data_IF_463274190605
#
_entry.id   IF_463274190605
#
_cell.length_a   1.000
_cell.length_b   1.000
_cell.length_c   1.000
_cell.angle_alpha   90.00
_cell.angle_beta   90.00
_cell.angle_gamma   90.00
#
_symmetry.space_group_name_H-M   'P 1'
#
loop_
_entity.id
_entity.type
_entity.pdbx_description
1 polymer ?
#
# COMPACT_ATOMS: atom_id res chain seq x y z
N UNK A 1 34.08 -45.19 8.37
CA UNK A 1 34.21 -45.42 7.43
C UNK A 1 33.04 -45.65 7.07
N UNK A 2 31.52 -44.81 6.63
CA UNK A 2 30.32 -45.59 5.89
C UNK A 2 29.84 -44.32 5.61
N UNK A 3 29.75 -44.44 3.74
CA UNK A 3 29.37 -43.49 2.83
C UNK A 3 28.00 -43.71 2.73
N UNK A 4 26.64 -43.31 3.15
CA UNK A 4 25.25 -43.53 2.84
C UNK A 4 24.71 -42.73 1.61
N UNK A 5 24.32 -43.89 1.12
CA UNK A 5 23.83 -42.90 -0.39
C UNK A 5 22.82 -42.79 -0.73
N UNK A 6 23.02 -41.54 -0.92
CA UNK A 6 21.31 -41.19 -1.34
C UNK A 6 21.00 -41.22 -2.69
N UNK A 7 19.82 -41.57 -3.01
CA UNK A 7 19.40 -41.78 -4.54
C UNK A 7 18.42 -40.86 -4.40
N UNK A 8 19.36 -40.16 -5.79
CA UNK A 8 18.62 -39.21 -6.42
C UNK A 8 17.33 -39.82 -7.53
N UNK A 9 16.09 -39.59 -6.90
CA UNK A 9 15.17 -40.52 -7.76
C UNK A 9 14.78 -38.69 -8.42
N UNK A 10 14.96 -38.80 -10.17
CA UNK A 10 14.38 -37.63 -10.82
C UNK A 10 13.36 -37.62 -11.23
N UNK A 11 11.81 -38.44 -10.53
CA UNK A 11 10.69 -38.54 -10.77
C UNK A 11 9.94 -37.83 -9.99
N UNK A 12 10.46 -36.93 -8.67
CA UNK A 12 9.85 -36.00 -7.75
C UNK A 12 10.10 -34.42 -8.49
N UNK A 13 10.88 -34.36 -8.93
CA UNK A 13 11.41 -33.03 -9.92
C UNK A 13 10.34 -32.43 -10.98
N UNK A 14 10.09 -33.42 -11.58
CA UNK A 14 9.19 -33.80 -12.79
C UNK A 14 7.89 -33.06 -11.87
N UNK A 15 7.17 -33.65 -11.22
CA UNK A 15 5.86 -33.35 -10.50
C UNK A 15 6.10 -31.75 -9.60
N UNK A 16 6.77 -31.54 -9.41
CA UNK A 16 7.30 -30.11 -8.68
C UNK A 16 7.07 -28.79 -9.53
N UNK A 17 7.64 -29.53 -10.81
CA UNK A 17 7.91 -28.40 -11.97
C UNK A 17 6.42 -27.91 -12.72
N UNK A 18 5.78 -28.95 -13.10
CA UNK A 18 4.90 -28.76 -13.09
C UNK A 18 3.11 -28.23 -12.46
N UNK A 19 3.28 -28.33 -11.23
CA UNK A 19 2.70 -27.25 -10.26
C UNK A 19 3.20 -25.96 -10.41
N UNK A 20 4.68 -25.42 -10.41
CA UNK A 20 5.10 -24.56 -10.73
C UNK A 20 4.55 -23.67 -11.79
N UNK A 21 4.48 -24.14 -13.21
CA UNK A 21 4.12 -23.37 -14.29
C UNK A 21 2.25 -23.15 -14.17
N UNK A 22 1.82 -23.74 -13.62
CA UNK A 22 0.54 -23.58 -13.27
C UNK A 22 0.32 -22.84 -12.78
N UNK A 23 1.30 -22.11 -11.98
CA UNK A 23 0.97 -20.53 -10.56
C UNK A 23 1.74 -19.37 -11.43
N UNK A 24 2.07 -19.59 -12.47
CA UNK A 24 2.40 -17.92 -13.12
C UNK A 24 1.42 -17.63 -14.25
N UNK A 25 -0.05 -18.49 -14.56
CA UNK A 25 -1.12 -17.85 -15.39
C UNK A 25 -2.33 -17.30 -14.64
N UNK A 26 -1.86 -17.37 -13.27
CA UNK A 26 -3.18 -16.82 -12.82
C UNK A 26 -3.75 -15.02 -12.21
N UNK A 27 -3.14 -14.58 -12.61
CA UNK A 27 -3.40 -13.14 -12.20
C UNK A 27 -4.17 -12.30 -13.35
N UNK A 28 -3.52 -12.82 -14.52
CA UNK A 28 -4.92 -12.06 -15.93
C UNK A 28 -6.60 -13.30 -15.57
N UNK A 29 -6.03 -14.31 -15.81
CA UNK A 29 -7.69 -15.15 -15.55
C UNK A 29 -8.36 -14.54 -14.19
N UNK A 30 -7.93 -14.46 -13.26
CA UNK A 30 -8.79 -14.13 -12.35
C UNK A 30 -9.51 -12.54 -11.82
N UNK A 31 -8.70 -11.87 -12.66
CA UNK A 31 -9.27 -10.59 -12.87
C UNK A 31 -10.22 -10.51 -13.60
N UNK A 32 -10.27 -11.38 -15.08
CA UNK A 32 -11.64 -11.46 -16.26
C UNK A 32 -12.72 -12.17 -15.18
N UNK A 33 -12.65 -13.11 -14.02
CA UNK A 33 -13.32 -13.68 -13.47
C UNK A 33 -14.30 -12.84 -12.75
N UNK A 34 -13.56 -11.83 -12.30
CA UNK A 34 -14.00 -10.91 -10.97
C UNK A 34 -14.67 -9.37 -12.50
N UNK A 35 -14.15 -9.24 -13.39
CA UNK A 35 -14.95 -8.88 -14.63
C UNK A 35 -16.11 -9.13 -15.17
N UNK A 36 -16.28 -10.57 -15.37
CA UNK A 36 -17.34 -11.15 -15.87
C UNK A 36 -18.55 -11.11 -14.14
N UNK A 37 -18.44 -11.31 -12.97
CA UNK A 37 -19.23 -11.14 -11.76
C UNK A 37 -19.52 -9.64 -11.46
N UNK A 38 -19.21 -8.71 -11.92
CA UNK A 38 -19.70 -7.19 -12.09
C UNK A 38 -20.29 -7.02 -13.34
N UNK A 39 -20.25 -7.46 -14.19
CA UNK A 39 -21.15 -7.57 -15.36
C UNK A 39 -22.17 -8.44 -15.22
N UNK A 40 -22.43 -9.68 -14.68
CA UNK A 40 -23.48 -10.45 -14.06
C UNK A 40 -24.40 -9.11 -12.92
N UNK A 41 -23.84 -9.22 -12.22
CA UNK A 41 -24.37 -8.43 -10.95
C UNK A 41 -25.10 -7.21 -11.67
N UNK A 42 -24.11 -6.32 -12.96
CA UNK A 42 -24.85 -5.29 -13.56
C UNK A 42 -26.34 -5.79 -14.23
N UNK A 43 -25.76 -6.65 -14.84
CA UNK A 43 -27.20 -7.62 -15.56
C UNK A 43 -28.49 -7.62 -14.77
N UNK A 44 -28.24 -8.35 -13.82
CA UNK A 44 -29.33 -8.85 -12.68
C UNK A 44 -29.97 -7.49 -12.20
N UNK A 45 -29.53 -6.42 -11.92
CA UNK A 45 -29.72 -5.33 -11.27
C UNK A 45 -31.05 -4.59 -12.01
N UNK A 46 -30.41 -4.36 -13.56
CA UNK A 46 -30.68 -3.86 -14.95
C UNK A 46 -32.17 -4.66 -15.08
N UNK A 47 -32.35 -6.11 -14.96
CA UNK A 47 -33.17 -6.76 -14.97
C UNK A 47 -34.65 -6.61 -13.86
N UNK A 48 -34.09 -6.66 -12.88
CA UNK A 48 -34.92 -6.52 -11.44
C UNK A 48 -35.27 -4.93 -11.57
N UNK A 49 -34.52 -4.03 -12.13
CA UNK A 49 -35.25 -2.96 -12.27
C UNK A 49 -36.61 -3.00 -13.57
N UNK A 50 -36.03 -3.38 -14.75
CA UNK A 50 -36.81 -4.04 -15.65
C UNK A 50 -38.51 -4.60 -15.39
N UNK A 51 -38.34 -5.06 -14.52
CA UNK A 51 -39.60 -5.79 -13.81
C UNK A 51 -40.13 -5.02 -12.89
N UNK A 52 -39.51 -4.73 -11.90
CA UNK A 52 -40.12 -3.57 -11.17
C UNK A 52 -41.11 -2.05 -11.95
N UNK A 53 -40.20 -1.46 -13.18
CA UNK A 53 -40.85 -1.04 -14.27
C UNK A 53 -41.98 -1.42 -14.74
N UNK A 54 -42.22 -2.72 -15.07
CA UNK A 54 -43.23 -2.93 -15.75
C UNK A 54 -44.24 -4.43 -14.93
N UNK A 55 -44.13 -4.49 -13.68
CA UNK A 55 -44.52 -4.27 -12.40
C UNK A 55 -44.91 -3.36 -11.41
N UNK A 56 -45.81 -2.55 -11.01
CA UNK A 56 -46.04 -1.50 -9.89
C UNK A 56 -46.01 -1.85 -8.63
N UNK A 57 -46.36 -4.07 -8.50
CA UNK A 57 -47.04 -4.02 -7.35
C UNK A 57 -45.08 -5.00 -6.47
N UNK A 58 -44.11 -4.47 -7.70
CA UNK A 58 -43.00 -5.27 -7.15
C UNK A 58 -42.39 -4.26 -5.54
N UNK A 59 -41.97 -4.74 -4.00
CA UNK A 59 -41.65 -4.47 -3.02
C UNK A 59 -40.37 -3.77 -3.21
N UNK A 60 -40.17 -2.79 -2.99
CA UNK A 60 -38.60 -2.67 -3.16
C UNK A 60 -37.60 -2.74 -2.17
N UNK A 61 -38.09 -3.24 -1.41
CA UNK A 61 -37.39 -4.28 0.17
C UNK A 61 -37.00 -5.48 -0.67
N UNK A 62 -37.39 -5.86 -1.87
CA UNK A 62 -36.84 -7.06 -2.12
C UNK A 62 -35.94 -6.88 -3.92
N UNK A 63 -35.72 -5.66 -3.87
CA UNK A 63 -34.68 -4.92 -4.91
C UNK A 63 -33.53 -4.86 -4.35
N UNK A 64 -32.43 -5.55 -5.21
CA UNK A 64 -31.16 -4.87 -4.69
C UNK A 64 -30.84 -3.87 -4.85
N UNK A 65 -29.97 -3.02 -4.49
CA UNK A 65 -29.43 -1.64 -4.18
C UNK A 65 -28.98 -1.36 -5.52
N UNK A 66 -28.49 -2.22 -6.68
CA UNK A 66 -28.15 -1.78 -7.51
C UNK A 66 -29.50 -1.60 -8.59
N UNK A 67 -30.48 -2.42 -8.30
CA UNK A 67 -31.93 -2.58 -9.09
C UNK A 67 -32.50 -1.49 -8.63
N UNK A 68 -32.50 -0.88 -7.47
CA UNK A 68 -32.85 0.52 -6.26
C UNK A 68 -32.02 1.89 -7.24
N UNK A 69 -31.16 1.28 -7.59
CA UNK A 69 -30.06 2.53 -7.83
C UNK A 69 -30.58 2.99 -9.94
N UNK A 70 -30.95 1.55 -10.69
CA UNK A 70 -31.20 1.95 -12.28
C UNK A 70 -32.61 2.31 -11.88
N UNK A 71 -33.80 1.62 -11.14
CA UNK A 71 -34.93 1.89 -10.97
C UNK A 71 -34.84 3.77 -10.83
N UNK A 72 -33.69 4.05 -9.79
CA UNK A 72 -34.28 5.78 -9.73
C UNK A 72 -33.66 6.48 -10.57
N UNK A 73 -32.72 5.93 -11.41
CA UNK A 73 -32.32 6.46 -12.39
C UNK A 73 -33.59 6.65 -13.51
N UNK A 74 -34.10 5.66 -14.06
CA UNK A 74 -34.90 5.60 -14.90
C UNK A 74 -36.15 6.43 -14.73
N UNK A 75 -36.55 6.38 -13.46
CA UNK A 75 -37.52 7.85 -12.84
C UNK A 75 -36.48 9.07 -12.84
N UNK A 76 -35.71 9.35 -12.97
CA UNK A 76 -35.04 10.38 -13.18
C UNK A 76 -34.87 11.14 -11.63
N UNK A 77 -34.70 10.07 -11.10
CA UNK A 77 -34.07 10.50 -9.73
C UNK A 77 -32.61 10.19 -9.14
N UNK A 78 -31.94 10.68 -7.71
CA UNK A 78 -30.96 10.71 -7.95
C UNK A 78 -30.97 9.26 -7.07
N UNK A 79 -29.60 8.63 -7.67
CA UNK A 79 -29.16 7.54 -7.04
C UNK A 79 -28.27 7.62 -5.66
N UNK A 80 -27.91 8.70 -5.41
CA UNK A 80 -26.85 8.98 -4.14
C UNK A 80 -27.55 8.52 -2.98
N UNK A 81 -26.94 8.17 -2.03
CA UNK A 81 -26.91 7.42 -0.15
C UNK A 81 -27.20 6.09 0.06
N UNK A 82 -27.57 5.70 1.17
CA UNK A 82 -27.77 4.31 1.52
C UNK A 82 -28.86 3.91 0.86
N UNK A 83 -29.01 2.65 0.83
CA UNK A 83 -30.43 1.69 0.54
C UNK A 83 -31.80 2.07 0.61
N UNK A 84 -31.85 2.56 1.91
CA UNK A 84 -33.39 3.04 2.82
C UNK A 84 -33.54 4.60 1.84
N UNK A 85 -32.64 5.64 2.08
CA UNK A 85 -32.85 6.89 1.63
C UNK A 85 -33.14 6.40 0.00
N UNK A 86 -33.01 5.98 -1.33
CA UNK A 86 -33.25 5.09 -2.40
C UNK A 86 -34.71 5.00 -2.54
N UNK A 87 -35.36 3.47 -1.25
CA UNK A 87 -36.50 3.14 -1.09
C UNK A 87 -37.50 4.06 -0.80
N UNK A 88 -36.76 5.32 0.24
CA UNK A 88 -37.71 6.17 0.70
C UNK A 88 -38.35 7.45 -0.54
N UNK A 89 -37.09 7.30 -1.56
CA UNK A 89 -37.22 8.35 -2.88
C UNK A 89 -38.65 7.89 -3.15
N UNK A 90 -38.11 6.75 -3.83
CA UNK A 90 -39.04 5.99 -4.83
C UNK A 90 -40.13 5.78 -4.50
N UNK A 91 -40.69 5.74 -3.45
CA UNK A 91 -41.87 5.93 -2.71
C UNK A 91 -42.28 6.87 -2.84
N UNK A 92 -41.66 8.61 -2.13
CA UNK A 92 -42.49 9.48 -2.39
C UNK A 92 -42.46 10.05 -4.02
N UNK A 93 -41.63 9.46 -4.80
CA UNK A 93 -42.04 9.58 -6.26
C UNK A 93 -43.27 8.67 -6.84
N UNK A 94 -43.64 7.70 -5.95
CA UNK A 94 -45.41 7.09 -6.36
C UNK A 94 -46.56 7.51 -6.41
N UNK A 95 -45.87 8.88 -4.77
CA UNK A 95 -47.22 9.52 -4.40
C UNK A 95 -47.68 10.52 -5.24
N UNK A 96 -46.25 11.08 -5.88
CA UNK A 96 -46.58 12.55 -6.69
C UNK A 96 -47.20 12.27 -8.13
N UNK A 97 -48.17 13.04 -7.65
CA UNK A 97 -49.32 13.38 -9.05
C UNK A 97 -48.73 13.54 -10.31
N UNK A 98 -48.21 14.42 -10.11
CA UNK A 98 -47.20 15.24 -11.38
C UNK A 98 -45.66 14.73 -11.15
N UNK A 99 -45.25 13.74 -10.73
CA UNK A 99 -43.77 13.03 -11.12
C UNK A 99 -43.65 12.68 -12.64
N UNK A 100 -42.38 12.87 -13.08
CA UNK A 100 -41.43 12.35 -14.57
C UNK A 100 -42.18 10.94 -14.17
N UNK A 101 -42.17 10.27 -13.77
CA UNK A 101 -42.76 8.49 -13.87
C UNK A 101 -44.04 8.43 -13.89
N UNK A 102 -44.84 9.40 -14.00
CA UNK A 102 -45.99 9.04 -14.70
C UNK A 102 -46.37 9.43 -16.01
N UNK A 103 -45.43 10.05 -16.78
CA UNK A 103 -45.16 11.09 -17.88
C UNK A 103 -44.97 9.45 -18.86
N UNK A 104 -46.39 8.98 -19.48
CA UNK A 104 -45.89 7.89 -20.44
C UNK A 104 -44.69 7.63 -21.21
N UNK A 105 -44.84 8.70 -22.02
CA UNK A 105 -43.52 9.25 -22.94
C UNK A 105 -42.10 8.39 -22.35
N UNK A 106 -41.81 9.33 -21.07
CA UNK A 106 -40.84 9.34 -20.67
C UNK A 106 -40.43 7.84 -20.04
N UNK A 107 -41.22 7.62 -19.61
CA UNK A 107 -41.48 5.76 -18.86
C UNK A 107 -41.07 4.85 -20.11
N UNK A 108 -41.58 5.13 -21.23
CA UNK A 108 -41.53 4.51 -22.29
C UNK A 108 -39.83 4.23 -23.15
N UNK A 109 -39.50 5.57 -23.00
CA UNK A 109 -38.12 6.19 -23.20
C UNK A 109 -36.81 5.30 -22.13
N UNK A 110 -37.48 5.53 -21.19
CA UNK A 110 -36.37 5.26 -19.94
C UNK A 110 -36.32 3.91 -19.83
N UNK A 111 -37.56 2.78 -20.11
CA UNK A 111 -37.71 1.32 -20.62
C UNK A 111 -37.11 1.08 -21.58
N UNK A 112 -37.17 1.56 -23.24
CA UNK A 112 -36.02 1.40 -24.15
C UNK A 112 -34.75 1.70 -23.76
N UNK A 113 -34.72 2.68 -23.04
CA UNK A 113 -32.48 2.99 -23.09
C UNK A 113 -32.34 1.72 -21.79
N UNK A 114 -32.85 1.60 -20.62
CA UNK A 114 -32.48 0.35 -19.78
C UNK A 114 -32.43 -1.12 -20.63
N UNK A 115 -33.60 -1.30 -21.26
CA UNK A 115 -33.37 -2.89 -22.25
C UNK A 115 -32.13 -2.54 -22.84
N UNK A 116 -32.12 -1.83 -23.95
CA UNK A 116 -31.03 -1.35 -24.59
C UNK A 116 -29.49 -1.58 -24.23
N UNK A 117 -29.79 -1.02 -23.02
CA UNK A 117 -28.30 -0.63 -22.09
C UNK A 117 -27.84 -2.45 -21.61
N UNK A 118 -29.05 -3.08 -21.14
CA UNK A 118 -28.86 -4.45 -20.85
C UNK A 118 -28.46 -5.31 -21.75
N UNK A 119 -29.45 -5.47 -22.88
CA UNK A 119 -28.33 -5.97 -24.32
C UNK A 119 -27.22 -5.58 -24.55
N UNK A 120 -26.19 -4.67 -24.75
CA UNK A 120 -25.25 -4.07 -25.13
C UNK A 120 -24.19 -4.87 -24.07
N UNK A 121 -24.93 -5.03 -22.71
CA UNK A 121 -23.93 -5.74 -21.20
C UNK A 121 -24.24 -7.17 -21.88
N UNK A 122 -25.14 -7.58 -21.82
CA UNK A 122 -25.59 -9.13 -22.40
C UNK A 122 -24.14 -9.17 -23.60
N UNK A 123 -24.45 -8.76 -24.63
CA UNK A 123 -23.37 -9.04 -25.69
C UNK A 123 -21.90 -8.97 -25.44
N UNK A 124 -21.64 -7.95 -24.31
CA UNK A 124 -20.48 -7.71 -23.85
C UNK A 124 -19.53 -8.62 -22.89
N UNK A 125 -20.41 -9.20 -22.25
CA UNK A 125 -20.26 -10.23 -21.54
C UNK A 125 -20.19 -11.32 -21.91
N UNK A 126 -21.25 -12.12 -23.06
CA UNK A 126 -20.94 -13.09 -24.04
C UNK A 126 -19.85 -12.97 -24.56
N UNK A 127 -19.41 -12.03 -25.13
CA UNK A 127 -18.44 -11.79 -25.96
C UNK A 127 -16.78 -12.14 -24.87
N UNK A 128 -16.51 -11.69 -23.69
CA UNK A 128 -15.22 -11.70 -22.54
C UNK A 128 -15.90 -13.23 -22.00
N UNK A 129 -16.91 -13.94 -21.90
CA UNK A 129 -16.90 -15.25 -21.49
C UNK A 129 -16.41 -16.07 -22.21
N UNK A 130 -16.82 -16.25 -23.68
CA UNK A 130 -16.14 -16.88 -24.61
C UNK A 130 -14.69 -16.55 -25.10
N UNK A 131 -13.92 -15.55 -24.84
CA UNK A 131 -12.66 -15.28 -24.33
C UNK A 131 -11.92 -15.91 -23.48
N UNK A 132 -12.40 -15.82 -22.10
CA UNK A 132 -12.03 -16.56 -21.18
C UNK A 132 -12.29 -18.18 -21.23
N UNK A 133 -13.31 -18.45 -21.62
CA UNK A 133 -13.54 -20.07 -21.67
C UNK A 133 -12.36 -20.47 -23.06
N UNK A 134 -12.38 -19.77 -23.71
CA UNK A 134 -11.31 -19.99 -25.07
C UNK A 134 -9.59 -20.16 -24.48
N UNK A 135 -9.09 -19.31 -23.30
CA UNK A 135 -8.19 -19.59 -22.98
C UNK A 135 -7.64 -20.19 -21.67
N UNK A 136 -9.23 -20.54 -20.74
CA UNK A 136 -8.62 -21.88 -19.96
C UNK A 136 -9.14 -23.31 -20.50
N UNK A 137 -9.79 -23.26 -21.89
CA UNK A 137 -10.00 -24.53 -22.54
C UNK A 137 -10.57 -25.34 -22.09
N UNK A 138 -11.65 -24.80 -21.21
CA UNK A 138 -12.77 -25.52 -21.07
C UNK A 138 -14.42 -24.27 -21.01
N UNK A 139 -15.36 -24.58 -20.80
CA UNK A 139 -16.65 -23.99 -20.81
C UNK A 139 -16.75 -23.26 -19.09
N UNK A 140 -17.10 -22.43 -19.05
CA UNK A 140 -18.03 -22.04 -17.67
C UNK A 140 -19.31 -21.84 -17.58
N UNK A 141 -19.95 -22.91 -16.81
CA UNK A 141 -21.22 -23.23 -16.27
C UNK A 141 -22.01 -22.11 -16.09
N UNK A 142 -20.91 -22.16 -14.44
CA UNK A 142 -21.94 -20.16 -13.79
C UNK A 142 -20.58 -19.50 -13.48
N UNK A 143 -20.59 -18.50 -13.17
CA UNK A 143 -19.23 -18.06 -12.63
C UNK A 143 -19.63 -17.28 -11.32
N UNK A 144 -20.90 -17.30 -10.78
CA UNK A 144 -20.71 -17.63 -9.16
C UNK A 144 -20.43 -18.58 -8.25
N UNK A 145 -20.74 -20.01 -8.95
CA UNK A 145 -20.10 -21.13 -8.66
C UNK A 145 -18.85 -21.30 -8.67
N UNK A 146 -18.20 -20.65 -9.72
CA UNK A 146 -16.73 -20.61 -9.98
C UNK A 146 -15.82 -19.94 -9.03
N UNK A 147 -16.40 -18.53 -8.95
CA UNK A 147 -16.13 -17.53 -7.65
C UNK A 147 -16.27 -18.03 -6.29
N UNK A 148 -17.24 -18.63 -5.94
CA UNK A 148 -17.49 -19.02 -4.61
C UNK A 148 -16.53 -20.46 -4.29
N UNK A 149 -16.46 -21.13 -5.52
CA UNK A 149 -14.90 -22.17 -5.29
C UNK A 149 -13.64 -21.20 -4.65
N UNK A 150 -13.32 -20.30 -5.56
CA UNK A 150 -12.24 -19.47 -5.78
C UNK A 150 -12.34 -19.08 -4.57
N UNK A 151 -13.13 -18.11 -3.71
CA UNK A 151 -13.51 -17.91 -2.30
C UNK A 151 -13.12 -18.67 -1.23
N UNK A 152 -13.77 -19.87 -1.64
CA UNK A 152 -13.32 -20.46 -0.56
C UNK A 152 -11.94 -21.42 -0.10
N UNK A 153 -11.81 -21.48 -1.45
CA UNK A 153 -9.99 -22.05 -1.84
C UNK A 153 -8.90 -20.96 -1.31
N UNK A 154 -9.31 -19.84 -1.45
CA UNK A 154 -8.35 -18.79 -1.08
C UNK A 154 -8.37 -18.01 0.68
N UNK A 155 -9.96 -18.39 1.09
CA UNK A 155 -9.71 -18.55 2.55
C UNK A 155 -9.29 -19.73 3.28
N UNK A 156 -9.38 -20.79 2.42
CA UNK A 156 -8.64 -22.00 3.35
C UNK A 156 -6.95 -21.39 3.17
N UNK A 157 -6.57 -21.33 2.06
CA UNK A 157 -5.44 -21.12 1.69
C UNK A 157 -4.93 -19.74 3.05
N UNK A 158 -5.57 -18.78 3.08
CA UNK A 158 -5.55 -17.52 4.25
C UNK A 158 -5.10 -18.35 5.20
N UNK A 159 -5.55 -19.41 5.75
CA UNK A 159 -5.96 -19.72 7.15
C UNK A 159 -4.81 -20.86 7.17
N UNK A 160 -4.63 -21.51 6.37
CA UNK A 160 -3.33 -22.21 6.05
C UNK A 160 -1.87 -21.53 6.55
N UNK A 161 -1.79 -20.54 5.64
CA UNK A 161 -0.90 -19.53 5.81
C UNK A 161 -0.88 -18.93 7.46
N UNK A 162 -1.74 -18.54 8.35
CA UNK A 162 -2.01 -18.21 9.48
C UNK A 162 -1.51 -19.00 10.53
N UNK A 163 -1.91 -20.02 10.26
CA UNK A 163 -1.62 -21.36 11.19
C UNK A 163 -0.09 -22.09 11.14
N UNK A 164 0.50 -21.93 9.73
CA UNK A 164 1.58 -22.43 9.32
C UNK A 164 2.63 -21.17 9.76
N UNK A 165 2.20 -19.98 9.28
CA UNK A 165 3.32 -18.92 10.09
C UNK A 165 3.48 -19.26 11.57
N UNK A 166 4.40 -19.66 12.31
CA UNK A 166 4.17 -19.65 13.68
C UNK A 166 3.69 -18.23 14.14
N UNK A 167 2.66 -18.79 15.01
CA UNK A 167 2.15 -17.37 15.67
C UNK A 167 3.48 -16.65 16.17
N UNK A 168 4.27 -16.06 15.93
CA UNK A 168 5.36 -15.00 16.36
C UNK A 168 4.29 -14.40 17.51
N UNK A 169 3.97 -14.54 18.35
CA UNK A 169 3.19 -13.69 19.33
C UNK A 169 4.37 -13.00 19.19
N UNK A 170 3.60 -11.52 18.58
CA UNK A 170 4.79 -10.35 18.93
C UNK A 170 4.95 -9.89 20.21
N UNK A 171 5.82 -10.03 20.28
CA UNK A 171 6.64 -10.30 21.35
C UNK A 171 6.50 -8.51 21.48
N UNK A 172 6.32 -7.79 22.87
CA UNK A 172 6.36 -6.24 22.96
C UNK A 172 7.45 -5.61 22.34
N UNK A 173 7.46 -5.15 20.77
CA UNK A 173 8.41 -4.43 19.96
C UNK A 173 9.38 -3.87 21.11
N UNK A 174 9.05 -3.32 21.97
CA UNK A 174 10.35 -2.82 23.17
C UNK A 174 9.62 -3.71 24.19
N UNK A 175 10.67 -3.94 24.96
CA UNK A 175 10.62 -4.94 25.86
C UNK A 175 10.93 -4.06 27.47
N UNK A 176 10.90 -2.90 27.07
CA UNK A 176 11.34 -2.05 28.57
C UNK A 176 10.26 -2.22 29.63
N UNK A 177 10.71 -2.32 30.95
CA UNK A 177 9.94 -2.14 31.74
C UNK A 177 8.97 -0.70 31.97
N UNK A 178 8.41 -0.15 31.23
CA UNK A 178 7.70 1.17 31.52
C UNK A 178 6.78 0.99 33.11
N UNK A 179 6.32 -0.61 33.06
CA UNK A 179 5.17 -0.15 34.24
C UNK A 179 5.88 0.69 35.54
N UNK A 180 7.08 0.71 35.87
CA UNK A 180 7.40 1.28 37.04
C UNK A 180 7.68 2.88 36.88
N UNK A 181 7.63 3.03 35.55
CA UNK A 181 8.19 4.42 35.37
C UNK A 181 6.92 5.73 35.93
N UNK A 182 7.30 6.96 35.96
CA UNK A 182 7.04 8.08 36.42
C UNK A 182 6.13 8.89 35.73
N UNK A 183 5.90 7.77 34.40
CA UNK A 183 5.46 8.42 32.96
C UNK A 183 4.34 7.24 32.70
N UNK A 184 4.09 6.25 33.44
CA UNK A 184 3.07 4.97 33.21
C UNK A 184 1.69 5.67 32.89
N UNK A 185 1.33 6.55 33.93
CA UNK A 185 -0.05 6.63 34.02
C UNK A 185 -0.76 8.04 33.15
N UNK A 186 0.21 8.07 32.19
CA UNK A 186 0.43 9.20 30.69
C UNK A 186 -0.20 8.51 29.79
N UNK A 187 -1.37 9.00 28.70
CA UNK A 187 -1.84 8.51 27.47
C UNK A 187 -0.71 8.13 26.50
N UNK A 188 -0.86 7.52 25.03
CA UNK A 188 -0.01 7.62 24.65
C UNK A 188 0.12 8.52 23.48
N UNK A 189 -1.19 9.55 23.51
CA UNK A 189 -0.98 10.75 22.90
C UNK A 189 -0.27 11.52 23.75
N UNK A 190 -0.25 12.11 24.83
CA UNK A 190 0.69 12.38 25.73
C UNK A 190 1.75 12.78 25.97
N UNK A 191 2.32 11.33 26.15
CA UNK A 191 3.73 10.70 25.50
C UNK A 191 4.36 11.02 24.08
N UNK A 192 3.59 10.61 23.70
CA UNK A 192 4.06 11.03 22.15
C UNK A 192 4.11 12.70 21.70
N UNK A 193 3.16 13.52 22.00
CA UNK A 193 3.73 14.93 22.20
C UNK A 193 4.52 15.45 23.18
N UNK A 194 5.18 14.45 24.21
CA UNK A 194 6.09 14.93 24.73
C UNK A 194 7.72 14.71 24.04
N UNK A 195 7.54 13.25 23.84
CA UNK A 195 8.81 12.81 23.00
C UNK A 195 8.84 13.71 21.75
N UNK A 196 8.14 14.06 21.14
CA UNK A 196 8.43 15.25 19.78
C UNK A 196 8.61 16.35 20.45
N UNK A 197 8.23 17.01 21.08
CA UNK A 197 9.24 18.54 22.07
C UNK A 197 10.68 18.21 22.22
N UNK A 198 10.60 17.02 22.78
CA UNK A 198 12.02 16.37 23.29
C UNK A 198 13.05 15.91 21.79
N UNK A 199 12.63 16.15 20.35
CA UNK A 199 13.14 15.81 19.37
C UNK A 199 12.79 14.07 18.97
N UNK A 200 12.49 13.46 19.24
CA UNK A 200 12.04 12.13 18.93
C UNK A 200 11.25 12.14 17.55
N UNK A 201 11.79 11.76 16.59
CA UNK A 201 11.14 11.82 15.04
C UNK A 201 10.24 10.99 15.20
N UNK A 202 9.69 9.84 15.72
CA UNK A 202 9.15 8.29 15.07
C UNK A 202 7.60 8.70 15.94
N UNK A 203 7.30 7.73 16.18
CA UNK A 203 5.80 7.58 16.76
C UNK A 203 6.19 5.79 17.65
N UNK A 204 6.15 5.45 18.61
CA UNK A 204 6.29 4.17 19.05
C UNK A 204 5.48 3.75 20.37
N UNK A 205 5.94 2.55 20.38
CA UNK A 205 5.10 1.90 21.73
C UNK A 205 4.93 2.98 22.77
N UNK A 206 4.21 2.50 23.72
CA UNK A 206 4.05 3.09 25.04
C UNK A 206 5.23 2.80 25.72
N UNK A 207 5.91 1.63 25.69
CA UNK A 207 7.45 1.33 26.13
C UNK A 207 8.39 2.20 25.79
N UNK A 208 8.54 2.11 24.30
CA UNK A 208 9.27 2.77 23.79
C UNK A 208 9.73 4.24 23.66
N UNK A 209 8.34 4.95 24.07
CA UNK A 209 8.39 6.56 24.49
C UNK A 209 8.50 6.29 25.73
N UNK A 210 8.90 6.00 26.40
CA UNK A 210 8.88 5.88 28.18
C UNK A 210 10.39 5.96 28.04
N UNK A 211 10.75 4.87 27.14
CA UNK A 211 12.18 4.69 27.30
C UNK A 211 12.95 5.65 26.74
N UNK A 212 12.70 6.41 25.63
CA UNK A 212 13.05 7.51 25.44
C UNK A 212 12.94 8.91 25.84
N UNK A 213 11.89 8.99 27.21
CA UNK A 213 12.05 10.53 27.79
C UNK A 213 12.62 10.00 29.11
N UNK A 214 13.57 8.83 29.46
CA UNK A 214 13.76 8.07 30.62
C UNK A 214 15.53 8.35 30.65
N UNK A 215 15.66 7.75 29.07
CA UNK A 215 17.00 7.82 28.76
C UNK A 215 17.87 8.62 27.89
N UNK A 216 16.88 9.39 26.89
CA UNK A 216 17.37 9.99 25.81
C UNK A 216 17.35 9.31 24.80
N UNK A 217 17.40 8.21 24.22
CA UNK A 217 17.67 7.01 23.23
C UNK A 217 16.50 6.05 22.98
N UNK A 218 16.48 5.46 21.89
CA UNK A 218 15.66 4.37 21.74
C UNK A 218 16.32 3.48 20.44
N UNK A 219 16.89 2.07 20.79
CA UNK A 219 17.48 1.08 19.68
C UNK A 219 16.74 0.85 18.46
N UNK A 220 17.08 0.94 17.57
CA UNK A 220 16.39 0.64 15.85
C UNK A 220 15.27 -0.43 16.34
N UNK A 221 15.81 -1.27 16.96
CA UNK A 221 15.19 -2.62 17.01
C UNK A 221 13.86 -2.30 17.94
N UNK A 222 13.68 -1.36 18.77
CA UNK A 222 12.44 -1.10 19.88
C UNK A 222 11.61 0.12 18.76
N UNK A 223 11.64 -0.24 17.67
CA UNK A 223 10.96 0.83 16.47
C UNK A 223 10.15 0.49 15.95
N UNK A 224 8.88 0.82 15.66
CA UNK A 224 8.04 -0.09 14.42
C UNK A 224 8.40 0.03 13.40
N UNK A 225 8.11 -0.91 12.09
CA UNK A 225 8.42 -0.46 10.88
C UNK A 225 7.64 1.53 10.28
N UNK A 226 6.67 1.66 10.65
CA UNK A 226 6.14 3.04 10.57
C UNK A 226 7.23 4.24 11.01
N UNK A 227 7.64 3.89 11.71
CA UNK A 227 8.49 4.68 12.59
C UNK A 227 10.08 4.60 11.78
N UNK A 228 10.76 3.94 11.38
CA UNK A 228 12.01 3.89 10.78
C UNK A 228 11.72 3.98 9.54
N UNK A 229 10.70 3.98 8.97
CA UNK A 229 10.30 4.42 7.24
C UNK A 229 10.63 6.00 7.21
N UNK A 230 9.84 6.27 8.23
CA UNK A 230 9.88 7.97 8.55
C UNK A 230 11.27 8.55 8.44
N UNK A 231 12.00 7.93 9.57
CA UNK A 231 13.39 8.11 9.62
C UNK A 231 14.48 8.03 8.72
N UNK A 232 14.29 6.93 7.86
CA UNK A 232 15.12 6.50 6.32
C UNK A 232 14.70 8.16 5.67
N UNK A 233 13.14 8.24 5.71
CA UNK A 233 13.05 9.28 4.51
C UNK A 233 12.97 10.44 4.81
N UNK A 234 12.92 11.00 6.47
CA UNK A 234 14.09 12.61 6.71
C UNK A 234 15.30 12.31 6.22
N UNK A 235 16.19 11.33 6.33
CA UNK A 235 17.76 11.24 5.91
C UNK A 235 18.08 10.98 4.58
N UNK A 236 17.09 11.14 3.77
CA UNK A 236 16.78 10.39 2.36
C UNK A 236 17.13 9.32 1.70
N UNK A 237 17.42 8.53 2.43
CA UNK A 237 17.42 6.83 2.73
C UNK A 237 16.21 6.27 1.73
N UNK A 238 16.24 5.49 0.68
CA UNK A 238 15.84 4.78 -0.08
C UNK A 238 15.19 3.43 0.66
N UNK A 239 13.54 3.77 0.88
CA UNK A 239 13.08 2.69 1.10
C UNK A 239 12.11 1.93 0.27
N UNK A 240 11.93 0.28 0.48
CA UNK A 240 11.18 -0.01 -0.64
C UNK A 240 9.72 -0.53 0.30
N UNK A 241 8.37 -0.53 -0.77
CA UNK A 241 7.48 -0.81 0.25
C UNK A 241 7.48 -2.60 0.67
N UNK A 242 8.42 -3.62 0.38
CA UNK A 242 8.26 -4.69 1.17
C UNK A 242 9.31 -4.83 1.60
N UNK A 243 10.16 -3.51 2.46
CA UNK A 243 11.28 -3.93 2.90
C UNK A 243 10.87 -3.82 4.87
N UNK A 244 11.55 -5.42 5.57
CA UNK A 244 10.91 -5.86 6.68
C UNK A 244 11.28 -4.58 7.40
N UNK A 245 11.20 -4.77 8.75
CA UNK A 245 11.49 -3.63 10.19
C UNK A 245 13.19 -3.99 10.32
N UNK A 246 13.39 -5.28 10.39
CA UNK A 246 14.55 -5.27 10.89
C UNK A 246 16.01 -4.48 9.81
N UNK A 247 15.23 -4.81 8.29
CA UNK A 247 16.10 -4.77 6.92
C UNK A 247 16.16 -2.64 7.22
N UNK A 248 15.27 -2.29 7.40
CA UNK A 248 15.02 -0.68 7.71
C UNK A 248 15.98 -0.37 8.89
N UNK A 249 16.10 -0.84 9.82
CA UNK A 249 16.98 -0.92 11.38
C UNK A 249 17.95 -0.87 11.17
N UNK A 250 18.65 -1.98 10.04
CA UNK A 250 20.11 -2.51 9.41
C UNK A 250 20.34 -0.67 8.61
N UNK A 251 19.64 -0.34 7.99
CA UNK A 251 20.09 0.64 6.95
C UNK A 251 20.72 1.84 7.92
N UNK A 252 19.71 2.06 9.01
CA UNK A 252 19.80 3.58 9.61
C UNK A 252 21.13 2.85 10.63
N UNK A 253 21.35 2.07 10.95
CA UNK A 253 22.82 1.87 11.83
C UNK A 253 23.76 2.61 10.46
N UNK A 254 23.88 1.79 9.27
CA UNK A 254 24.76 1.72 8.56
C UNK A 254 25.08 2.98 8.24
N UNK A 255 24.23 3.86 8.05
CA UNK A 255 24.15 5.61 7.42
C UNK A 255 24.61 6.25 9.15
N UNK A 256 23.97 5.70 10.10
CA UNK A 256 24.97 6.37 11.29
C UNK A 256 26.32 6.34 11.43
N UNK A 257 26.93 4.84 11.26
CA UNK A 257 28.14 4.32 11.34
C UNK A 257 29.61 4.94 10.26
N UNK A 258 28.39 5.38 9.29
CA UNK A 258 28.98 6.12 8.02
C UNK A 258 29.09 7.36 8.44
N UNK A 259 28.26 8.25 8.81
CA UNK A 259 28.29 9.69 9.16
C UNK A 259 29.34 9.23 10.69
N UNK A 260 29.29 8.56 11.41
CA UNK A 260 30.56 8.66 12.75
C UNK A 260 31.92 8.85 11.69
N UNK A 261 32.03 7.94 10.85
CA UNK A 261 32.96 7.45 10.21
C UNK A 261 33.82 8.69 9.40
N UNK A 262 32.88 9.52 8.92
CA UNK A 262 33.23 10.55 7.86
C UNK A 262 33.65 12.22 8.84
N UNK A 263 32.50 12.16 10.07
CA UNK A 263 33.10 13.05 11.28
C UNK A 263 34.71 12.43 11.71
N UNK A 264 34.88 11.34 12.45
CA UNK A 264 36.30 11.12 13.00
C UNK A 264 37.40 11.28 11.96
N UNK A 265 37.40 10.91 10.72
CA UNK A 265 37.89 11.63 9.16
C UNK A 265 38.28 13.17 9.26
N UNK A 266 36.88 13.98 9.26
CA UNK A 266 36.88 15.50 9.18
C UNK A 266 37.95 15.81 10.05
N UNK A 267 37.61 15.19 11.40
CA UNK A 267 38.60 15.60 12.63
C UNK A 267 39.90 15.47 12.46
N UNK A 268 40.09 14.20 12.19
CA UNK A 268 41.46 13.28 11.71
C UNK A 268 42.31 14.45 10.82
N UNK A 269 41.63 14.48 9.75
CA UNK A 269 42.47 15.60 8.68
C UNK A 269 42.78 17.24 8.82
N UNK A 270 41.90 17.81 10.01
CA UNK A 270 41.99 18.96 10.84
C UNK A 270 43.24 19.05 11.72
N UNK A 271 43.21 17.94 12.17
CA UNK A 271 44.12 17.49 13.59
C UNK A 271 45.63 17.42 12.43
N UNK A 272 45.46 16.63 11.53
CA UNK A 272 47.00 16.86 10.56
C UNK A 272 47.30 18.09 10.05
N UNK A 273 46.54 19.12 9.48
CA UNK A 273 46.54 20.28 9.47
C UNK A 273 47.40 21.25 10.15
N UNK A 274 46.91 21.21 11.75
CA UNK A 274 47.38 21.66 12.72
C UNK A 274 48.65 21.75 13.48
N UNK A 275 49.12 20.14 12.97
CA UNK A 275 50.34 19.46 13.74
C UNK A 275 51.37 20.07 12.88
N UNK A 276 51.41 20.76 11.51
CA UNK A 276 52.87 21.16 10.86
C UNK A 276 53.08 22.86 10.50
N UNK A 277 53.19 23.20 11.72
CA UNK A 277 53.22 24.65 11.48
C UNK A 277 54.80 25.03 11.03
N UNK A 278 55.31 23.97 11.53
CA UNK A 278 57.16 23.98 11.69
C UNK A 278 57.34 24.35 10.07
N UNK A 279 57.31 23.62 8.93
CA UNK A 279 57.41 23.17 8.22
C UNK A 279 56.53 24.24 7.16
N UNK A 280 55.87 24.70 7.20
CA UNK A 280 55.85 25.78 6.37
C UNK A 280 56.50 26.88 6.38
N UNK A 281 56.89 27.34 7.70
CA UNK A 281 57.18 28.12 8.91
C UNK A 281 59.12 28.80 7.61
N UNK A 282 59.48 27.15 7.35
CA UNK A 282 60.70 27.74 6.55
C UNK A 282 60.96 27.96 5.54
N UNK A 283 59.61 27.18 4.38
CA UNK A 283 59.49 27.35 2.89
C UNK A 283 59.06 28.83 2.72
N UNK A 284 58.42 29.46 3.39
CA UNK A 284 57.93 31.00 3.06
C UNK A 284 59.21 31.70 3.66
N UNK A 285 60.27 31.58 4.15
CA UNK A 285 61.90 32.54 4.02
C UNK A 285 62.61 32.16 3.37
N UNK A 286 62.64 31.20 2.40
CA UNK A 286 62.90 30.80 1.28
C UNK A 286 62.63 31.26 -0.10
N UNK A 287 61.38 31.28 -0.40
CA UNK A 287 60.51 31.68 -1.21
C UNK A 287 60.62 33.43 -1.30
N UNK A 288 60.45 33.82 -0.04
CA UNK A 288 60.66 35.47 -0.08
C UNK A 288 61.98 35.72 -0.12
N UNK A 289 63.50 34.92 0.22
CA UNK A 289 64.39 35.74 -0.48
C UNK A 289 64.90 35.70 -1.78
N UNK A 290 64.25 34.68 -2.68
CA UNK A 290 64.63 34.69 -4.26
C UNK A 290 63.52 35.67 -4.93
N UNK A 291 62.48 36.36 -4.14
CA UNK A 291 61.73 37.28 -4.68
C UNK A 291 62.48 38.29 -5.01
N UNK A 292 62.93 39.07 -3.60
CA UNK A 292 64.00 40.00 -3.87
C UNK A 292 64.77 39.89 -4.45
N UNK A 293 65.41 39.21 -5.63
CA UNK A 293 66.63 39.44 -6.21
C UNK A 293 66.07 39.49 -7.60
N UNK A 294 64.87 39.51 -8.14
CA UNK A 294 64.56 39.85 -9.09
C UNK A 294 63.81 41.26 -9.48
N UNK A 295 64.45 42.26 -9.67
CA UNK A 295 64.21 43.21 -10.20
C UNK A 295 63.56 43.65 -11.56
N UNK A 296 62.45 42.61 -12.09
CA UNK A 296 62.01 43.06 -13.37
C UNK A 296 60.38 43.12 -13.01
N UNK A 297 60.03 44.86 -13.21
CA UNK A 297 59.38 45.51 -14.24
C UNK A 297 57.63 45.58 -13.18
N UNK A 298 57.06 46.73 -13.28
CA UNK A 298 55.49 46.77 -13.25
C UNK A 298 54.74 47.21 -13.79
N UNK A 299 53.47 46.09 -13.53
CA UNK A 299 52.35 46.07 -14.22
C UNK A 299 51.63 44.90 -14.32
N UNK A 300 50.57 44.56 -13.12
CA UNK A 300 49.76 44.03 -13.32
C UNK A 300 49.06 44.13 -11.97
N UNK A 301 48.53 45.40 -11.46
CA UNK A 301 47.32 45.33 -10.54
C UNK A 301 46.21 45.81 -10.84
N UNK A 302 45.61 44.37 -10.71
CA UNK A 302 43.78 44.74 -11.34
C UNK A 302 43.21 43.41 -10.75
N UNK A 303 42.71 43.51 -10.09
CA UNK A 303 41.24 42.20 -10.53
C UNK A 303 40.84 41.91 -8.33
N UNK A 304 40.75 42.83 -7.73
CA UNK A 304 39.79 42.52 -6.35
C UNK A 304 38.95 43.80 -6.06
N UNK A 305 37.90 44.20 -6.48
CA UNK A 305 36.46 44.65 -5.92
C UNK A 305 35.87 43.83 -7.06
#
# INVERSE_FOLDING_TARGET
MAYSAYSSNPNLFICSLTILEQTLAPAKDTELYVYLDAWKWMMDGKEQALEALSNPGIDYETLASLALNELARARGLSEKGDREAVIKRLRADDQKPNSKSKDKAFMRDAMKKLKASLKTHRETYDKAKKDLEKNIGHPILDITTALGRHKVVYKRDHEITKSYQPVHKSGPLCDYDWKGSQWAHKSERELREMCRRQGMKAWDSKAASIKWLETGSVEYEDLSAGSLSIMCMEREIKVNSHELRLDLARKLREDDELEIAHRVLGITALKNFYVQPSIIYNNFRTISLQLHRQDILPGVVKLLT
#
